data_IF_232636817476
#
_entry.id   IF_232636817476
#
_cell.length_a   1.000
_cell.length_b   1.000
_cell.length_c   1.000
_cell.angle_alpha   90.00
_cell.angle_beta   90.00
_cell.angle_gamma   90.00
#
_symmetry.space_group_name_H-M   'P 1'
#
loop_
_entity.id
_entity.type
_entity.pdbx_description
1 polymer ?
#
# COMPACT_ATOMS: atom_id res chain seq x y z
N UNK A 1 22.65 -30.80 27.53
CA UNK A 1 21.30 -30.38 27.80
C UNK A 1 21.91 -29.13 29.05
N UNK A 2 21.58 -27.71 28.04
CA UNK A 2 21.88 -27.03 28.42
C UNK A 2 20.35 -26.10 30.05
N UNK A 3 21.03 -26.49 31.24
CA UNK A 3 19.71 -26.47 32.14
C UNK A 3 20.14 -25.23 32.50
N UNK A 4 18.80 -24.68 33.41
CA UNK A 4 18.62 -23.35 34.08
C UNK A 4 20.00 -22.92 34.83
N UNK A 5 20.53 -23.78 35.56
CA UNK A 5 21.72 -23.79 36.21
C UNK A 5 22.82 -23.33 35.24
N UNK A 6 22.84 -23.21 34.18
CA UNK A 6 24.15 -22.85 33.50
C UNK A 6 23.85 -21.97 32.45
N UNK A 7 22.62 -21.27 32.43
CA UNK A 7 21.99 -19.93 31.99
C UNK A 7 21.81 -19.32 33.10
N UNK A 8 21.70 -19.53 34.08
CA UNK A 8 22.20 -18.11 35.59
C UNK A 8 23.41 -18.20 35.36
N UNK A 9 24.45 -19.05 34.85
CA UNK A 9 26.26 -18.56 35.60
C UNK A 9 26.09 -17.85 33.83
N UNK A 10 26.04 -17.93 33.17
CA UNK A 10 26.01 -17.33 32.12
C UNK A 10 25.38 -15.96 32.06
N UNK A 11 24.34 -15.63 32.79
CA UNK A 11 24.11 -14.37 32.72
C UNK A 11 24.54 -13.55 34.09
N UNK A 12 24.90 -14.51 35.39
CA UNK A 12 25.74 -13.80 35.61
C UNK A 12 27.38 -13.07 35.60
N UNK A 13 27.72 -13.78 34.44
CA UNK A 13 29.22 -13.47 34.19
C UNK A 13 28.44 -12.36 33.07
N UNK A 14 27.97 -12.29 31.90
CA UNK A 14 27.05 -10.87 31.51
C UNK A 14 26.91 -9.96 32.45
N UNK A 15 26.46 -10.49 33.59
CA UNK A 15 26.26 -8.74 34.37
C UNK A 15 27.25 -8.46 35.52
N UNK A 16 28.58 -9.26 35.45
CA UNK A 16 29.74 -8.84 35.48
C UNK A 16 30.55 -7.90 34.80
N UNK A 17 30.37 -8.37 33.52
CA UNK A 17 31.26 -7.56 31.84
C UNK A 17 30.51 -6.28 32.10
N UNK A 18 28.80 -6.29 31.72
CA UNK A 18 28.00 -5.09 31.52
C UNK A 18 27.67 -4.59 32.62
N UNK A 19 27.37 -4.58 34.06
CA UNK A 19 26.63 -4.53 35.13
C UNK A 19 25.12 -5.05 35.19
N UNK A 20 24.78 -4.98 36.34
CA UNK A 20 23.10 -4.89 36.48
C UNK A 20 21.89 -3.79 36.20
N UNK A 21 22.53 -2.94 36.19
CA UNK A 21 22.01 -2.19 35.81
C UNK A 21 22.02 -1.48 33.94
N UNK A 22 23.28 -2.11 33.73
CA UNK A 22 23.04 -1.89 31.91
C UNK A 22 21.84 -2.66 30.94
N UNK A 23 21.97 -4.01 31.45
CA UNK A 23 20.34 -4.64 30.84
C UNK A 23 19.19 -4.04 30.83
N UNK A 24 18.64 -3.77 32.06
CA UNK A 24 17.25 -3.23 31.84
C UNK A 24 17.11 -1.71 31.15
N UNK A 25 18.28 -0.76 31.77
CA UNK A 25 18.63 -0.15 30.83
C UNK A 25 18.28 0.03 29.36
N UNK A 26 19.27 -1.13 28.55
CA UNK A 26 19.13 -1.52 27.40
C UNK A 26 17.81 -2.21 27.29
N UNK A 27 17.40 -2.86 27.82
CA UNK A 27 15.57 -3.19 27.67
C UNK A 27 15.03 -2.22 27.38
N UNK A 28 15.03 -1.17 28.15
CA UNK A 28 14.17 -0.07 28.27
C UNK A 28 14.21 0.56 26.82
N UNK A 29 15.27 1.27 26.65
CA UNK A 29 15.88 1.43 25.15
C UNK A 29 15.29 0.91 24.15
N UNK A 30 15.83 -0.53 24.32
CA UNK A 30 15.22 -0.90 22.88
C UNK A 30 13.53 -1.48 22.98
N UNK A 31 12.72 -1.16 24.39
CA UNK A 31 11.14 -1.17 24.14
C UNK A 31 10.55 0.19 23.81
N UNK A 32 11.29 0.54 24.05
CA UNK A 32 10.83 2.29 23.66
C UNK A 32 11.03 2.17 21.54
N UNK A 33 11.82 2.12 21.34
CA UNK A 33 12.50 2.17 20.27
C UNK A 33 11.36 1.36 19.17
N UNK A 34 11.16 -0.03 19.60
CA UNK A 34 10.57 -0.88 19.22
C UNK A 34 8.73 -0.44 19.41
N UNK A 35 8.67 0.18 20.25
CA UNK A 35 7.00 0.70 20.77
C UNK A 35 7.09 1.86 19.58
N UNK A 36 7.69 2.92 19.69
CA UNK A 36 8.23 3.92 18.37
C UNK A 36 7.90 3.29 16.40
N UNK A 37 8.73 2.39 16.59
CA UNK A 37 8.69 1.42 15.46
C UNK A 37 7.45 0.88 15.02
N UNK A 38 6.54 0.40 16.10
CA UNK A 38 5.35 0.13 15.80
C UNK A 38 4.68 0.88 15.59
N UNK A 39 5.00 2.30 16.19
CA UNK A 39 3.53 3.53 16.03
C UNK A 39 3.97 3.56 14.40
N UNK A 40 5.06 4.16 14.15
CA UNK A 40 5.49 4.45 13.05
C UNK A 40 4.84 3.64 11.74
N UNK A 41 4.95 2.45 12.05
CA UNK A 41 4.35 0.95 11.09
C UNK A 41 2.71 1.44 10.82
N UNK A 42 2.35 1.64 11.82
CA UNK A 42 0.73 1.51 12.19
C UNK A 42 0.16 2.78 11.49
N UNK A 43 0.40 3.96 11.64
CA UNK A 43 0.88 5.08 10.79
C UNK A 43 1.01 5.29 9.34
N UNK A 44 2.22 4.53 8.85
CA UNK A 44 2.21 4.04 7.85
C UNK A 44 1.25 3.16 6.36
N UNK A 45 0.79 2.47 7.32
CA UNK A 45 -0.52 1.46 7.09
C UNK A 45 -1.62 2.55 6.71
N UNK A 46 -2.20 2.97 7.80
CA UNK A 46 -3.07 3.85 7.55
C UNK A 46 -2.83 5.08 6.66
N UNK A 47 -1.80 5.73 6.66
CA UNK A 47 -1.82 5.92 5.17
C UNK A 47 -1.63 5.46 3.68
N UNK A 48 -1.21 4.22 3.69
CA UNK A 48 -1.13 3.68 2.73
C UNK A 48 -2.77 3.45 2.13
N UNK A 49 -3.55 3.21 3.56
CA UNK A 49 -4.51 2.45 3.25
C UNK A 49 -5.69 3.62 2.92
N UNK A 50 -5.16 4.73 3.50
CA UNK A 50 -6.12 6.04 3.23
C UNK A 50 -5.70 6.87 1.89
N UNK A 51 -4.30 6.75 1.18
CA UNK A 51 -4.19 6.69 -0.14
C UNK A 51 -4.97 5.89 -0.96
N UNK A 52 -4.96 4.42 -0.38
CA UNK A 52 -5.62 3.45 -1.56
C UNK A 52 -7.49 3.29 -1.40
N UNK A 53 -8.16 4.10 -0.37
CA UNK A 53 -9.04 4.10 -0.24
C UNK A 53 -10.11 6.11 -0.02
N UNK A 54 -9.25 6.71 -0.13
CA UNK A 54 -9.47 7.97 -0.70
C UNK A 54 -9.85 7.86 -2.15
N UNK A 55 -11.43 7.86 -2.40
CA UNK A 55 -11.82 7.69 -4.14
C UNK A 55 -11.31 9.49 -4.71
N UNK A 56 -9.96 8.95 -5.42
CA UNK A 56 -9.60 9.43 -6.04
C UNK A 56 -10.74 10.49 -6.98
N UNK A 57 -10.79 11.50 -6.59
CA UNK A 57 -11.97 12.52 -7.44
C UNK A 57 -10.99 12.92 -8.29
N UNK A 58 -10.06 12.15 -8.92
CA UNK A 58 -8.95 12.23 -10.34
C UNK A 58 -9.92 11.39 -10.54
N UNK A 59 -9.66 9.83 -10.42
CA UNK A 59 -10.68 9.20 -11.70
C UNK A 59 -11.28 9.54 -12.23
N UNK A 60 -12.90 10.11 -11.13
CA UNK A 60 -14.18 10.62 -11.92
C UNK A 60 -14.02 11.79 -12.70
N UNK A 61 -12.77 12.81 -11.97
CA UNK A 61 -12.46 13.75 -12.85
C UNK A 61 -11.44 13.88 -14.34
N UNK A 62 -10.98 12.74 -14.42
CA UNK A 62 -10.55 12.42 -14.99
C UNK A 62 -11.09 11.62 -16.38
N UNK A 63 -12.33 10.71 -16.41
CA UNK A 63 -13.23 9.88 -16.68
C UNK A 63 -14.22 11.24 -17.22
N UNK A 64 -14.76 11.96 -16.63
CA UNK A 64 -15.45 13.19 -16.85
C UNK A 64 -14.40 14.25 -18.11
N UNK A 65 -13.75 14.62 -17.57
CA UNK A 65 -12.49 14.96 -18.78
C UNK A 65 -12.72 14.81 -19.91
N UNK A 66 -11.77 13.74 -19.93
CA UNK A 66 -11.67 12.29 -21.69
C UNK A 66 -13.29 12.37 -22.29
N UNK A 67 -14.44 12.08 -21.23
CA UNK A 67 -16.04 11.96 -21.47
C UNK A 67 -16.39 13.37 -22.51
N UNK A 68 -15.88 14.81 -22.01
CA UNK A 68 -16.20 15.76 -22.59
C UNK A 68 -15.43 16.45 -23.91
N UNK A 69 -14.17 15.85 -23.91
CA UNK A 69 -13.23 16.04 -24.70
C UNK A 69 -13.83 15.20 -25.91
N UNK A 70 -14.13 13.88 -25.88
CA UNK A 70 -15.09 13.08 -26.65
C UNK A 70 -16.41 13.59 -26.91
N UNK A 71 -16.53 14.74 -26.75
CA UNK A 71 -18.38 15.01 -27.01
C UNK A 71 -19.66 14.01 -26.66
N UNK A 72 -18.83 13.61 -25.04
CA UNK A 72 -20.09 12.65 -24.66
C UNK A 72 -20.91 13.48 -23.86
N UNK A 73 -22.25 13.40 -23.63
CA UNK A 73 -22.86 13.88 -22.36
C UNK A 73 -22.75 13.51 -21.27
N UNK A 74 -22.12 14.24 -20.17
CA UNK A 74 -21.98 13.53 -18.68
C UNK A 74 -22.92 14.07 -17.66
N UNK A 75 -24.11 14.81 -18.12
CA UNK A 75 -24.35 15.38 -17.24
C UNK A 75 -26.05 14.32 -16.56
N UNK A 76 -26.31 13.04 -17.34
CA UNK A 76 -27.32 12.29 -17.03
C UNK A 76 -26.53 10.72 -17.24
N UNK A 77 -25.04 10.62 -17.12
CA UNK A 77 -24.39 9.27 -16.61
C UNK A 77 -23.44 9.21 -15.92
N UNK A 78 -23.27 7.89 -15.85
CA UNK A 78 -22.45 7.42 -14.25
C UNK A 78 -21.31 7.22 -14.21
N UNK A 79 -19.88 7.28 -13.88
CA UNK A 79 -18.63 7.32 -14.17
C UNK A 79 -18.69 5.64 -15.10
N UNK A 80 -19.44 4.21 -14.37
CA UNK A 80 -19.44 3.27 -15.35
C UNK A 80 -20.21 3.36 -16.80
N UNK A 81 -20.87 3.90 -16.81
CA UNK A 81 -22.03 4.28 -18.59
C UNK A 81 -20.34 4.99 -19.57
N UNK A 82 -20.20 5.82 -18.99
CA UNK A 82 -19.45 6.82 -20.20
C UNK A 82 -17.94 6.32 -19.93
N UNK A 83 -17.60 5.29 -19.21
CA UNK A 83 -16.08 4.03 -19.66
C UNK A 83 -16.58 2.98 -20.49
N UNK A 84 -18.07 2.61 -20.29
CA UNK A 84 -18.56 1.55 -21.57
C UNK A 84 -18.80 2.39 -23.11
N UNK A 85 -19.46 3.64 -22.70
CA UNK A 85 -19.20 4.44 -24.50
C UNK A 85 -18.06 4.60 -24.79
N UNK A 86 -17.48 5.37 -24.18
CA UNK A 86 -15.85 5.84 -24.42
C UNK A 86 -15.00 4.27 -24.94
N UNK A 87 -15.07 3.29 -24.97
CA UNK A 87 -14.58 1.97 -25.12
C UNK A 87 -15.68 1.56 -25.99
N UNK A 88 -16.66 1.68 -26.61
CA UNK A 88 -17.50 1.37 -27.53
C UNK A 88 -17.48 1.88 -28.69
N UNK A 89 -16.87 3.46 -28.78
CA UNK A 89 -17.06 4.60 -29.62
C UNK A 89 -14.76 3.79 -30.13
N UNK A 90 -14.18 3.76 -29.00
CA UNK A 90 -12.84 3.28 -29.55
C UNK A 90 -12.73 2.09 -30.57
N UNK A 91 -13.84 1.12 -29.81
CA UNK A 91 -13.60 -0.10 -30.76
C UNK A 91 -14.16 0.20 -31.68
N UNK A 92 -15.30 0.54 -31.67
CA UNK A 92 -15.95 1.00 -32.90
C UNK A 92 -15.26 1.90 -34.48
N UNK A 93 -13.70 2.27 -33.96
CA UNK A 93 -13.00 2.95 -34.83
C UNK A 93 -11.70 1.96 -35.09
N UNK A 94 -11.44 1.18 -34.51
CA UNK A 94 -10.42 0.11 -34.95
C UNK A 94 -11.35 -1.65 -35.78
N UNK A 95 -12.28 -1.13 -36.05
CA UNK A 95 -13.21 -2.17 -37.16
C UNK A 95 -12.18 -2.14 -38.53
N UNK A 96 -10.92 -3.02 -38.42
CA UNK A 96 -10.45 -3.50 -39.79
C UNK A 96 -10.59 -4.96 -39.78
N UNK A 97 -11.07 -5.98 -40.00
CA UNK A 97 -10.62 -7.03 -40.32
C UNK A 97 -9.70 -6.96 -41.55
N UNK A 98 -8.71 -7.70 -40.84
CA UNK A 98 -7.68 -7.97 -42.10
C UNK A 98 -8.22 -9.20 -42.59
N UNK A 99 -8.89 -8.39 -43.93
CA UNK A 99 -9.03 -9.76 -44.91
C UNK A 99 -7.94 -10.38 -45.33
N UNK A 100 -7.57 -11.76 -44.67
CA UNK A 100 -7.13 -13.15 -45.59
C UNK A 100 -7.52 -13.14 -46.40
N UNK A 101 -7.21 -12.24 -47.47
CA UNK A 101 -8.15 -13.12 -48.94
C UNK A 101 -6.72 -12.68 -49.87
N UNK A 102 -6.41 -14.09 -50.35
CA UNK A 102 -5.35 -13.95 -51.50
C UNK A 102 -3.87 -13.44 -51.61
N UNK A 103 -3.04 -14.53 -50.98
CA UNK A 103 -2.02 -14.99 -52.46
C UNK A 103 -1.93 -16.72 -52.01
#
# INVERSE_FOLDING_TARGET
MIGYPEMILILVIALFLFGPDKLPEMARSLGKAAGEFKRAQIEAEHEMNKALNEPSNDKESKIKKLAVEMGLDVNNKTTEQLVEEIRTKIKSKEGTPIKAAGI
#
